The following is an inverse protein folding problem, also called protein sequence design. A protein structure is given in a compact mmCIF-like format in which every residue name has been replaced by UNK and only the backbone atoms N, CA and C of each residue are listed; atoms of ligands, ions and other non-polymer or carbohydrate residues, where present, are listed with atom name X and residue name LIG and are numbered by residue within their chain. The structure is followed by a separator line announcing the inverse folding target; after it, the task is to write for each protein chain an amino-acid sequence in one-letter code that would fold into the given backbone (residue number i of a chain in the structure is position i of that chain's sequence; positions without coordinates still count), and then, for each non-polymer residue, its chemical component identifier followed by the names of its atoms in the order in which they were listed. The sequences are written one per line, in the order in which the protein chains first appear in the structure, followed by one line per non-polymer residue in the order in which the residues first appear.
data_IF_209112207554
#
_entry.id   IF_209112207554
#
_cell.length_a   1.000
_cell.length_b   1.000
_cell.length_c   1.000
_cell.angle_alpha   90.00
_cell.angle_beta   90.00
_cell.angle_gamma   90.00
#
_symmetry.space_group_name_H-M   'P 1'
#
loop_
_entity.id
_entity.type
_entity.pdbx_description
1 polymer ?
#
# COMPACT_ATOMS: atom_id res chain seq x y z
N UNK A 1 -26.48 -25.25 -44.18
CA UNK A 1 -28.06 -25.15 -43.25
C UNK A 1 -28.14 -23.84 -44.70
N UNK A 2 -29.61 -23.96 -45.54
CA UNK A 2 -29.79 -22.42 -46.04
C UNK A 2 -30.52 -21.35 -45.41
N UNK A 3 -30.35 -20.31 -45.42
CA UNK A 3 -30.57 -19.03 -44.59
C UNK A 3 -31.83 -19.12 -44.49
N UNK A 4 -32.85 -19.64 -45.07
CA UNK A 4 -34.58 -19.67 -45.14
C UNK A 4 -34.78 -20.44 -44.09
N UNK A 5 -34.27 -21.06 -43.72
CA UNK A 5 -34.88 -22.75 -42.41
C UNK A 5 -34.34 -21.98 -41.03
N UNK A 6 -33.28 -21.17 -41.14
CA UNK A 6 -32.61 -20.38 -39.90
C UNK A 6 -33.86 -19.78 -39.78
N UNK A 7 -34.77 -18.10 -40.97
CA UNK A 7 -35.56 -17.59 -40.37
C UNK A 7 -36.68 -18.48 -39.37
N UNK A 8 -36.94 -19.46 -40.31
CA UNK A 8 -38.51 -19.72 -39.97
C UNK A 8 -38.06 -20.76 -38.42
N UNK A 9 -37.15 -21.04 -38.20
CA UNK A 9 -36.41 -21.75 -36.58
C UNK A 9 -36.75 -20.11 -36.05
N UNK A 10 -35.47 -19.10 -36.26
CA UNK A 10 -35.67 -17.89 -35.44
C UNK A 10 -37.49 -17.81 -35.29
N UNK A 11 -38.22 -17.23 -36.06
CA UNK A 11 -39.93 -16.82 -35.86
C UNK A 11 -40.60 -17.70 -35.29
N UNK A 12 -40.45 -18.98 -35.67
CA UNK A 12 -41.41 -19.99 -33.98
C UNK A 12 -40.70 -20.05 -32.84
N UNK A 13 -39.48 -19.84 -32.80
CA UNK A 13 -38.93 -19.81 -31.23
C UNK A 13 -38.80 -18.65 -30.57
N UNK A 14 -39.09 -17.37 -31.34
CA UNK A 14 -39.38 -15.94 -31.24
C UNK A 14 -40.60 -15.83 -30.74
N UNK A 15 -42.24 -16.73 -31.02
CA UNK A 15 -43.48 -16.72 -30.90
C UNK A 15 -43.50 -17.61 -29.47
N UNK A 16 -43.25 -19.02 -29.46
CA UNK A 16 -42.53 -19.83 -28.32
C UNK A 16 -42.36 -18.95 -27.03
N UNK A 17 -41.23 -17.90 -27.20
CA UNK A 17 -40.72 -17.53 -26.25
C UNK A 17 -41.36 -16.22 -25.70
N UNK A 18 -42.03 -15.69 -26.92
CA UNK A 18 -42.67 -14.13 -26.42
C UNK A 18 -43.36 -14.22 -25.05
N UNK A 19 -44.29 -15.17 -24.30
CA UNK A 19 -44.44 -15.41 -23.42
C UNK A 19 -43.52 -15.58 -22.15
N UNK A 20 -42.47 -15.52 -22.28
CA UNK A 20 -41.28 -15.97 -20.86
C UNK A 20 -40.61 -14.55 -20.86
N UNK A 21 -41.12 -13.28 -20.42
CA UNK A 21 -40.34 -12.59 -20.13
C UNK A 21 -39.28 -12.27 -18.86
N UNK A 22 -37.86 -12.77 -19.32
CA UNK A 22 -36.40 -12.62 -18.71
C UNK A 22 -36.38 -11.16 -17.81
N UNK A 23 -36.91 -11.21 -16.81
CA UNK A 23 -37.12 -9.67 -15.78
C UNK A 23 -35.86 -9.47 -15.12
N UNK A 24 -34.64 -10.58 -15.36
CA UNK A 24 -33.16 -10.04 -14.68
C UNK A 24 -32.31 -10.60 -15.34
N UNK A 25 -32.47 -10.63 -17.17
CA UNK A 25 -31.88 -10.66 -18.29
C UNK A 25 -30.49 -9.77 -17.82
N UNK A 26 -30.65 -8.25 -17.55
CA UNK A 26 -29.83 -7.60 -17.61
C UNK A 26 -28.93 -7.59 -16.81
N UNK A 27 -29.52 -8.32 -15.39
CA UNK A 27 -28.36 -8.83 -14.23
C UNK A 27 -27.94 -10.16 -14.31
N UNK A 28 -28.15 -10.84 -14.55
CA UNK A 28 -27.57 -12.62 -15.09
C UNK A 28 -26.63 -12.38 -16.50
N UNK A 29 -26.41 -11.28 -17.32
CA UNK A 29 -25.88 -10.80 -18.26
C UNK A 29 -24.55 -9.74 -17.28
N UNK A 30 -24.79 -8.98 -16.36
CA UNK A 30 -23.90 -8.18 -15.61
C UNK A 30 -23.18 -9.34 -14.88
N UNK A 31 -23.86 -10.42 -14.18
CA UNK A 31 -22.81 -11.46 -13.72
C UNK A 31 -22.02 -12.08 -13.93
N UNK A 32 -22.54 -12.75 -15.70
CA UNK A 32 -21.78 -13.64 -16.05
C UNK A 32 -20.94 -12.93 -16.99
N UNK A 33 -20.94 -11.64 -17.93
CA UNK A 33 -19.82 -11.36 -18.55
C UNK A 33 -19.91 -9.42 -17.71
N UNK A 34 -18.91 -9.43 -17.40
CA UNK A 34 -18.42 -8.28 -16.99
C UNK A 34 -17.94 -7.72 -18.04
N UNK A 35 -18.48 -6.48 -18.70
CA UNK A 35 -18.30 -5.71 -19.49
C UNK A 35 -16.96 -4.81 -19.60
N UNK A 36 -16.59 -4.59 -18.43
CA UNK A 36 -15.33 -3.98 -17.85
C UNK A 36 -14.01 -4.08 -16.64
N UNK A 37 -12.89 -3.88 -16.62
CA UNK A 37 -11.97 -4.13 -16.11
C UNK A 37 -12.37 -3.69 -14.48
N UNK A 38 -12.88 -2.62 -14.56
CA UNK A 38 -13.41 -1.89 -13.20
C UNK A 38 -14.84 -2.46 -12.79
N UNK A 39 -15.51 -3.10 -13.72
CA UNK A 39 -17.26 -4.20 -12.89
C UNK A 39 -16.35 -5.61 -13.04
N UNK A 40 -15.45 -6.00 -13.61
CA UNK A 40 -14.63 -7.16 -12.44
C UNK A 40 -14.01 -6.82 -11.33
N UNK A 41 -13.63 -5.93 -10.72
CA UNK A 41 -12.80 -5.85 -9.70
C UNK A 41 -14.15 -5.43 -8.39
N UNK A 42 -15.12 -4.69 -9.34
CA UNK A 42 -16.34 -4.38 -8.12
C UNK A 42 -17.01 -5.48 -7.89
N UNK A 43 -16.84 -6.72 -8.79
CA UNK A 43 -17.93 -7.82 -8.91
C UNK A 43 -17.03 -8.78 -8.14
N UNK A 44 -15.88 -8.41 -8.07
CA UNK A 44 -14.95 -9.09 -7.11
C UNK A 44 -15.30 -8.87 -5.65
N UNK A 45 -15.23 -7.21 -5.23
CA UNK A 45 -15.66 -6.57 -3.86
C UNK A 45 -16.61 -6.92 -3.61
N UNK A 46 -17.76 -6.65 -4.35
CA UNK A 46 -19.27 -6.45 -4.13
C UNK A 46 -19.71 -7.65 -3.96
N UNK A 47 -19.85 -8.67 -3.97
CA UNK A 47 -20.42 -10.11 -3.85
C UNK A 47 -19.80 -10.77 -2.41
N UNK A 48 -19.14 -10.40 -2.12
CA UNK A 48 -18.19 -11.38 -0.47
C UNK A 48 -17.70 -10.81 0.52
N UNK A 49 -17.98 -9.48 0.20
CA UNK A 49 -16.70 -8.58 1.35
C UNK A 49 -17.53 -7.34 1.66
N UNK A 50 -18.14 -7.48 2.87
CA UNK A 50 -19.18 -6.66 3.78
C UNK A 50 -17.92 -5.55 4.51
N UNK A 51 -17.00 -5.13 4.04
CA UNK A 51 -16.05 -4.22 4.64
C UNK A 51 -16.65 -2.78 4.54
N UNK A 52 -16.90 -2.96 6.34
CA UNK A 52 -17.51 -1.87 7.10
C UNK A 52 -16.41 -0.60 6.62
N UNK A 53 -17.01 0.32 5.56
CA UNK A 53 -15.98 0.96 5.29
C UNK A 53 -15.49 2.12 6.12
N UNK A 54 -16.15 2.51 7.51
CA UNK A 54 -16.10 3.25 8.51
C UNK A 54 -14.63 2.60 9.47
N UNK A 55 -14.31 1.16 10.10
CA UNK A 55 -13.50 0.58 11.00
C UNK A 55 -12.53 0.70 9.42
N UNK A 56 -12.57 0.21 8.30
CA UNK A 56 -11.09 0.24 7.51
C UNK A 56 -10.65 1.23 7.05
N UNK A 57 -11.26 2.32 6.64
CA UNK A 57 -11.16 3.97 6.36
C UNK A 57 -10.38 4.38 7.66
N UNK A 58 -10.62 4.54 8.64
CA UNK A 58 -10.12 4.95 9.75
C UNK A 58 -8.57 4.12 9.75
N UNK A 59 -8.52 2.51 10.18
CA UNK A 59 -7.71 2.04 10.21
C UNK A 59 -6.63 2.69 9.32
N UNK A 60 -7.05 2.64 7.72
CA UNK A 60 -6.18 2.95 6.74
C UNK A 60 -5.47 4.51 7.19
N UNK A 61 -6.14 5.60 7.88
CA UNK A 61 -6.11 7.00 7.87
C UNK A 61 -4.84 7.20 8.90
N UNK A 62 -5.63 5.93 10.05
CA UNK A 62 -4.39 6.41 10.94
C UNK A 62 -2.85 5.65 10.93
N UNK A 63 -2.89 4.48 9.91
CA UNK A 63 -1.64 4.00 9.43
C UNK A 63 -1.02 5.07 8.51
N UNK A 64 -1.87 5.77 7.49
CA UNK A 64 -0.75 6.79 6.70
C UNK A 64 -0.39 8.26 7.38
N UNK A 65 -1.14 8.31 8.61
CA UNK A 65 -1.20 9.53 9.77
C UNK A 65 0.09 8.99 10.64
N UNK A 66 0.19 7.68 10.80
CA UNK A 66 1.37 6.93 11.53
C UNK A 66 2.83 7.07 10.52
N UNK A 67 2.72 6.45 9.28
CA UNK A 67 3.95 6.43 8.64
C UNK A 67 4.41 7.99 7.93
N UNK A 68 3.32 8.66 7.94
CA UNK A 68 3.60 10.77 7.59
C UNK A 68 4.30 11.08 8.31
N UNK A 69 3.98 11.01 10.53
CA UNK A 69 4.43 11.21 11.63
C UNK A 69 5.79 10.53 11.81
N UNK A 70 6.39 9.18 11.37
CA UNK A 70 7.12 8.48 11.18
C UNK A 70 8.16 9.18 10.39
N UNK A 71 8.04 9.46 8.99
CA UNK A 71 8.51 9.87 7.96
C UNK A 71 9.11 11.77 8.28
N UNK A 72 8.44 12.64 8.89
CA UNK A 72 8.75 13.79 9.33
C UNK A 72 9.65 13.92 10.36
N UNK A 73 9.04 12.72 11.46
CA UNK A 73 10.08 12.96 13.09
C UNK A 73 11.57 12.27 12.24
N UNK A 74 11.49 11.31 11.41
CA UNK A 74 12.80 10.86 11.04
C UNK A 74 13.92 11.68 9.90
N UNK A 75 13.40 12.79 10.15
CA UNK A 75 13.96 13.57 9.34
C UNK A 75 15.57 13.88 9.48
N UNK A 76 16.31 13.82 9.90
CA UNK A 76 17.31 14.57 10.49
C UNK A 76 17.25 16.35 10.28
N UNK A 77 17.31 16.55 11.04
CA UNK A 77 17.07 18.03 11.82
C UNK A 77 18.08 18.24 10.80
N UNK A 78 17.79 18.96 9.30
CA UNK A 78 18.76 20.23 8.72
C UNK A 78 19.45 21.05 9.72
N UNK A 79 20.63 20.68 10.25
CA UNK A 79 21.71 21.37 11.02
C UNK A 79 21.72 22.51 10.06
N UNK A 80 21.56 23.51 10.87
CA UNK A 80 21.23 24.73 10.14
C UNK A 80 23.16 25.27 9.38
N UNK A 81 23.30 25.12 7.66
CA UNK A 81 24.81 25.49 7.76
C UNK A 81 25.52 26.44 8.46
N UNK A 82 26.57 25.80 9.60
CA UNK A 82 27.06 27.15 10.23
C UNK A 82 27.62 25.95 11.56
N UNK A 83 27.78 25.22 11.81
CA UNK A 83 28.65 24.04 12.72
C UNK A 83 29.60 23.59 12.23
N UNK A 84 30.93 23.93 13.01
CA UNK A 84 32.04 23.53 12.80
C UNK A 84 32.33 21.52 12.43
N UNK A 85 32.30 21.47 11.53
CA UNK A 85 32.49 19.98 11.17
C UNK A 85 33.01 19.25 12.01
N UNK A 86 32.63 18.67 13.13
CA UNK A 86 33.01 17.44 13.54
C UNK A 86 33.78 16.46 12.47
N UNK A 87 35.15 17.06 12.25
CA UNK A 87 35.61 16.14 11.70
C UNK A 87 36.17 14.59 12.20
N UNK A 88 35.45 13.76 12.43
CA UNK A 88 35.31 12.29 13.18
C UNK A 88 36.89 11.82 12.46
N UNK A 89 37.65 12.22 12.87
CA UNK A 89 39.57 11.60 12.98
C UNK A 89 39.29 10.18 13.60
N UNK A 90 39.82 9.29 12.69
CA UNK A 90 40.06 8.36 12.86
C UNK A 90 41.49 8.03 13.26
N UNK A 91 42.05 7.85 14.42
CA UNK A 91 43.59 7.37 15.37
C UNK A 91 43.18 5.86 15.72
N UNK A 92 44.38 5.39 15.71
CA UNK A 92 45.27 4.10 15.64
C UNK A 92 46.13 4.24 17.43
N UNK A 93 45.55 3.23 18.54
CA UNK A 93 46.00 3.05 19.25
C UNK A 93 45.89 1.74 19.84
N UNK A 94 46.74 1.23 20.60
CA UNK A 94 47.62 -0.12 20.80
C UNK A 94 46.94 -1.12 20.03
N UNK A 95 47.17 -0.58 18.38
CA UNK A 95 46.85 -1.29 16.98
C UNK A 95 45.44 -1.71 17.06
N UNK A 96 44.21 -0.90 17.46
CA UNK A 96 42.95 -1.21 17.47
C UNK A 96 42.63 0.67 16.68
N UNK A 97 41.81 0.68 15.31
CA UNK A 97 41.32 1.64 14.92
C UNK A 97 40.15 2.62 15.92
N UNK A 98 39.80 3.67 16.13
CA UNK A 98 39.02 4.63 17.24
C UNK A 98 38.52 5.68 16.65
N UNK A 99 37.15 6.22 16.97
CA UNK A 99 37.16 7.83 16.50
C UNK A 99 37.53 8.25 17.48
N UNK A 100 38.37 9.34 17.34
CA UNK A 100 39.09 10.41 18.43
C UNK A 100 37.76 10.59 19.65
N UNK A 101 36.95 11.47 19.24
CA UNK A 101 35.89 11.84 20.30
C UNK A 101 35.36 10.54 21.08
N UNK A 102 35.63 9.43 21.04
CA UNK A 102 35.16 8.60 21.78
C UNK A 102 36.42 8.00 22.28
N UNK A 103 37.51 8.05 21.78
CA UNK A 103 38.99 7.62 22.73
C UNK A 103 38.88 8.57 23.92
N UNK A 104 38.72 10.30 23.40
CA UNK A 104 39.39 11.11 24.51
C UNK A 104 38.24 11.21 25.50
N UNK A 105 36.88 10.74 25.33
CA UNK A 105 36.12 11.23 25.98
C UNK A 105 35.94 9.81 27.14
N UNK A 106 36.33 8.45 26.53
CA UNK A 106 37.09 7.43 27.48
C UNK A 106 37.56 7.72 28.49
N UNK A 107 39.20 8.48 27.56
CA UNK A 107 40.04 8.53 28.77
C UNK A 107 39.97 9.24 29.72
N UNK A 108 39.59 10.71 29.34
CA UNK A 108 39.47 11.72 30.31
C UNK A 108 38.03 10.97 31.55
N UNK A 109 37.03 10.51 31.05
CA UNK A 109 36.26 9.82 32.17
C UNK A 109 37.21 9.14 33.22
N UNK A 110 38.14 8.10 33.12
CA UNK A 110 39.29 7.39 33.62
C UNK A 110 40.18 8.71 34.32
N UNK A 111 40.48 9.24 34.11
CA UNK A 111 41.54 10.10 34.82
C UNK A 111 41.03 11.32 36.30
N UNK A 112 39.65 11.22 35.88
CA UNK A 112 38.93 11.91 37.04
C UNK A 112 38.50 10.62 38.21
N UNK A 113 38.76 9.45 38.13
CA UNK A 113 38.84 8.69 39.26
C UNK A 113 40.16 8.06 40.02
N UNK A 114 41.55 8.75 39.44
CA UNK A 114 42.31 8.52 40.20
C UNK A 114 43.40 9.52 40.98
N UNK A 115 42.37 10.49 41.24
CA UNK A 115 42.50 11.70 42.54
C UNK A 115 41.72 11.74 43.34
N UNK A 116 41.97 10.86 44.23
CA UNK A 116 41.31 11.75 45.86
C UNK A 116 41.99 11.16 46.45
#
# INVERSE_FOLDING_TARGET
MPKQEQLLIKQALEQELSEIHFTQAAEVLRATHPRSWRDRVRAFLNKELELPLVPLGTASLFLLAAAFVYHVVDQPKIHPVGSPQHRHELIEEGGSYYWKDEYERKVNGHEGDHKS
#
